data_IF_924285148250
#
_entry.id   IF_924285148250
#
_cell.length_a   1.000
_cell.length_b   1.000
_cell.length_c   1.000
_cell.angle_alpha   90.00
_cell.angle_beta   90.00
_cell.angle_gamma   90.00
#
_symmetry.space_group_name_H-M   'P 1'
#
loop_
_entity.id
_entity.type
_entity.pdbx_description
1 polymer ?
#
# COMPACT_ATOMS: atom_id res chain seq x y z
N UNK A 1 10.74 12.98 -32.12
CA UNK A 1 11.56 11.94 -31.51
C UNK A 1 11.84 11.97 -30.29
N UNK A 2 12.70 13.16 -29.68
CA UNK A 2 13.24 13.21 -28.24
C UNK A 2 12.50 12.93 -27.56
N UNK A 3 10.67 13.42 -27.16
CA UNK A 3 10.26 13.79 -26.48
C UNK A 3 9.57 12.14 -25.70
N UNK A 4 9.13 11.08 -27.26
CA UNK A 4 9.22 10.18 -26.92
C UNK A 4 9.80 9.29 -26.36
N UNK A 5 11.06 9.75 -26.92
CA UNK A 5 12.65 8.83 -26.16
C UNK A 5 12.39 9.64 -24.42
N UNK A 6 12.53 10.41 -24.07
CA UNK A 6 12.12 10.91 -22.95
C UNK A 6 10.95 10.42 -21.70
N UNK A 7 10.47 10.06 -22.50
CA UNK A 7 8.81 9.72 -22.01
C UNK A 7 9.60 8.26 -21.65
N UNK A 8 9.62 7.23 -22.26
CA UNK A 8 9.80 5.73 -22.35
C UNK A 8 11.14 5.79 -21.48
N UNK A 9 12.25 6.53 -21.84
CA UNK A 9 13.54 6.60 -20.58
C UNK A 9 12.70 6.79 -19.44
N UNK A 10 11.77 7.82 -18.82
CA UNK A 10 11.74 7.83 -17.76
C UNK A 10 10.80 6.77 -16.90
N UNK A 11 9.91 6.08 -18.06
CA UNK A 11 8.89 5.33 -17.44
C UNK A 11 9.43 3.62 -17.37
N UNK A 12 10.42 3.45 -18.26
CA UNK A 12 11.34 2.31 -18.16
C UNK A 12 12.18 2.20 -17.09
N UNK A 13 13.06 3.41 -16.45
CA UNK A 13 13.35 3.82 -15.50
C UNK A 13 12.65 4.25 -14.14
N UNK A 14 11.07 4.05 -14.19
CA UNK A 14 10.56 4.27 -13.16
C UNK A 14 10.04 2.65 -12.22
N UNK A 15 9.79 2.20 -14.05
CA UNK A 15 9.18 0.28 -13.49
C UNK A 15 10.73 -0.21 -13.08
N UNK A 16 11.91 -0.37 -13.60
CA UNK A 16 13.01 -0.67 -12.90
C UNK A 16 13.33 -0.18 -11.78
N UNK A 17 12.83 0.73 -10.89
CA UNK A 17 13.32 1.25 -10.25
C UNK A 17 12.07 1.00 -8.89
N UNK A 18 11.26 0.43 -9.39
CA UNK A 18 9.75 0.13 -8.45
C UNK A 18 10.07 -1.90 -8.39
N UNK A 19 10.75 -2.74 -9.26
CA UNK A 19 11.24 -3.93 -8.78
C UNK A 19 12.75 -3.58 -7.95
N UNK A 20 13.32 -2.61 -7.75
CA UNK A 20 14.82 -2.58 -6.73
C UNK A 20 14.49 -3.19 -5.13
N UNK A 21 13.78 -2.77 -4.96
CA UNK A 21 13.03 -2.95 -3.37
C UNK A 21 13.05 -3.99 -2.84
N UNK A 22 13.04 -5.76 -3.58
CA UNK A 22 13.29 -6.71 -3.32
C UNK A 22 14.85 -6.93 -3.29
N UNK A 23 15.73 -6.48 -3.63
CA UNK A 23 17.07 -6.59 -3.70
C UNK A 23 17.66 -5.18 -2.39
N UNK A 24 17.12 -4.60 -2.69
CA UNK A 24 17.03 -3.76 -1.19
C UNK A 24 17.31 -3.80 -0.05
N UNK A 25 15.81 -4.93 0.39
CA UNK A 25 14.99 -5.72 1.36
C UNK A 25 16.74 -6.40 1.45
N UNK A 26 17.41 -7.01 0.85
CA UNK A 26 18.45 -8.53 0.62
C UNK A 26 19.20 -7.66 1.26
N UNK A 27 20.07 -6.93 0.84
CA UNK A 27 21.06 -5.95 1.26
C UNK A 27 21.03 -4.97 2.06
N UNK A 28 19.87 -4.51 2.52
CA UNK A 28 19.21 -3.81 3.77
C UNK A 28 19.79 -4.88 5.21
N UNK A 29 19.32 -6.12 5.15
CA UNK A 29 19.43 -7.27 6.00
C UNK A 29 20.43 -7.79 5.79
N UNK A 30 20.92 -7.89 5.24
CA UNK A 30 22.83 -8.27 5.27
C UNK A 30 23.80 -7.20 6.10
N UNK A 31 23.32 -5.74 5.50
CA UNK A 31 24.06 -4.88 5.91
C UNK A 31 24.16 -4.57 7.81
N UNK A 32 22.90 -4.91 8.12
CA UNK A 32 22.23 -4.76 9.67
C UNK A 32 22.82 -5.43 10.02
N UNK A 33 22.69 -6.60 9.69
CA UNK A 33 22.94 -7.89 10.67
C UNK A 33 25.07 -8.02 10.62
N UNK A 34 25.75 -7.37 9.70
CA UNK A 34 26.83 -7.41 9.34
C UNK A 34 27.19 -6.41 10.90
N UNK A 35 26.54 -4.84 10.59
CA UNK A 35 27.23 -4.12 11.89
C UNK A 35 26.50 -4.45 13.22
N UNK A 36 25.63 -5.27 13.41
CA UNK A 36 25.11 -6.21 14.42
C UNK A 36 27.02 -6.98 14.82
N UNK A 37 27.21 -8.05 13.83
CA UNK A 37 28.11 -8.73 14.01
C UNK A 37 29.52 -7.77 14.55
N UNK A 38 29.69 -7.01 13.56
CA UNK A 38 30.74 -6.25 13.90
C UNK A 38 30.54 -4.98 14.81
N UNK A 39 29.92 -5.07 16.00
CA UNK A 39 29.37 -4.33 16.98
C UNK A 39 29.29 -5.20 18.05
N UNK A 40 29.40 -6.58 17.91
CA UNK A 40 29.84 -7.67 19.23
C UNK A 40 30.95 -7.48 19.75
N UNK A 41 31.32 -6.85 20.85
CA UNK A 41 32.37 -6.89 20.87
C UNK A 41 33.75 -8.01 21.50
N UNK A 42 34.49 -7.59 20.34
CA UNK A 42 35.91 -8.92 20.35
C UNK A 42 35.74 -9.37 21.87
N UNK A 43 35.78 -10.50 22.75
CA UNK A 43 35.93 -10.75 23.56
C UNK A 43 37.80 -10.96 23.71
N UNK A 44 37.92 -10.04 24.55
CA UNK A 44 39.28 -10.51 25.07
C UNK A 44 38.88 -11.46 26.40
N UNK A 45 39.63 -12.23 26.11
CA UNK A 45 39.37 -13.42 26.91
C UNK A 45 39.44 -13.08 28.45
N UNK A 46 38.87 -12.90 29.79
CA UNK A 46 39.14 -13.64 30.46
C UNK A 46 38.23 -14.28 31.68
N UNK A 47 37.29 -15.66 31.56
CA UNK A 47 36.26 -16.06 32.88
C UNK A 47 35.24 -14.86 32.82
N UNK A 48 34.14 -15.67 32.07
CA UNK A 48 32.94 -16.41 32.99
C UNK A 48 32.40 -17.02 31.89
N UNK A 49 31.53 -18.29 32.33
CA UNK A 49 30.79 -19.52 31.87
C UNK A 49 29.40 -18.54 31.87
N UNK A 50 28.80 -17.73 31.06
CA UNK A 50 27.45 -17.43 31.14
C UNK A 50 27.06 -17.52 29.49
N UNK A 51 26.12 -18.66 29.17
CA UNK A 51 25.58 -18.45 27.97
C UNK A 51 25.20 -17.07 27.51
N UNK A 52 26.09 -16.66 26.20
CA UNK A 52 25.98 -15.87 25.56
C UNK A 52 24.79 -16.30 24.59
N UNK A 53 23.56 -15.85 24.73
CA UNK A 53 22.44 -15.85 23.99
C UNK A 53 22.96 -14.95 22.86
N UNK A 54 23.23 -15.13 21.98
CA UNK A 54 23.17 -14.18 20.23
C UNK A 54 21.83 -13.57 20.27
N UNK A 55 21.76 -12.58 20.66
CA UNK A 55 20.86 -11.55 20.36
C UNK A 55 20.96 -10.93 19.10
N UNK A 56 20.65 -12.16 18.17
CA UNK A 56 20.50 -12.21 16.48
C UNK A 56 19.77 -10.80 16.40
N UNK A 57 20.21 -10.01 16.28
CA UNK A 57 19.85 -8.25 15.78
C UNK A 57 18.94 -8.26 14.86
N UNK A 58 17.73 -8.67 14.75
CA UNK A 58 17.04 -9.37 13.32
C UNK A 58 16.79 -7.96 12.65
N UNK A 59 16.74 -8.10 11.48
CA UNK A 59 16.85 -7.16 10.67
C UNK A 59 15.31 -6.43 10.75
N UNK A 60 14.69 -5.32 11.50
CA UNK A 60 13.64 -4.82 12.14
C UNK A 60 13.01 -4.50 10.53
N UNK A 61 13.42 -4.23 9.36
CA UNK A 61 12.82 -4.02 8.40
C UNK A 61 12.41 -5.45 7.58
N UNK A 62 13.24 -6.14 7.91
CA UNK A 62 12.68 -7.95 7.05
C UNK A 62 11.73 -8.46 7.81
N UNK A 63 11.62 -7.97 9.31
CA UNK A 63 10.93 -8.91 10.13
C UNK A 63 9.47 -8.56 10.22
N UNK A 64 9.35 -6.77 9.67
CA UNK A 64 7.79 -5.89 9.35
C UNK A 64 7.49 -6.64 7.78
N UNK A 65 8.51 -7.02 6.82
CA UNK A 65 7.90 -6.96 5.50
C UNK A 65 7.29 -8.68 5.78
N UNK A 66 8.01 -9.66 6.18
CA UNK A 66 7.56 -10.94 6.35
C UNK A 66 6.14 -11.11 6.83
N UNK A 67 6.26 -10.46 8.20
CA UNK A 67 5.30 -9.87 9.31
C UNK A 67 3.65 -9.21 8.16
N UNK A 68 4.23 -8.41 7.46
CA UNK A 68 3.21 -8.17 6.58
C UNK A 68 2.47 -9.08 5.92
N UNK A 69 3.50 -9.93 4.86
CA UNK A 69 2.95 -11.08 4.02
C UNK A 69 2.15 -12.03 4.39
N UNK A 70 2.90 -12.50 6.12
CA UNK A 70 2.08 -13.78 6.73
C UNK A 70 0.74 -12.80 6.88
N UNK A 71 1.02 -12.11 7.49
CA UNK A 71 -1.03 -10.99 7.84
C UNK A 71 -1.65 -11.40 6.61
N UNK A 72 -1.28 -10.86 5.63
CA UNK A 72 -1.92 -9.98 4.32
C UNK A 72 -2.06 -11.40 3.39
N UNK A 73 -1.04 -12.26 3.00
CA UNK A 73 -0.92 -13.26 2.55
C UNK A 73 -1.77 -14.78 2.72
N UNK A 74 -0.75 -14.72 3.99
CA UNK A 74 -0.89 -16.18 4.72
C UNK A 74 -2.14 -16.25 5.79
N UNK A 75 -3.03 -15.16 7.07
CA UNK A 75 -3.62 -15.45 7.32
C UNK A 75 -4.84 -15.11 6.49
N UNK A 76 -4.96 -13.62 6.52
CA UNK A 76 -6.15 -13.02 5.31
C UNK A 76 -6.54 -13.59 4.17
N UNK A 77 -5.88 -13.65 3.21
CA UNK A 77 -5.79 -14.38 1.60
C UNK A 77 -6.10 -15.40 2.06
N UNK A 78 -5.58 -16.24 2.16
CA UNK A 78 -5.45 -17.85 2.20
C UNK A 78 -6.74 -18.28 2.74
N UNK A 79 -7.33 -17.50 4.20
CA UNK A 79 -8.55 -17.98 4.67
C UNK A 79 -9.45 -17.35 3.68
N UNK A 80 -9.56 -16.70 3.27
CA UNK A 80 -10.77 -16.36 2.13
C UNK A 80 -10.58 -17.22 1.26
N UNK A 81 -9.73 -18.35 0.31
CA UNK A 81 -9.44 -19.02 -0.85
C UNK A 81 -9.95 -20.30 -0.23
N UNK A 82 -9.07 -20.21 1.38
CA UNK A 82 -9.88 -21.59 1.71
C UNK A 82 -11.40 -21.88 1.53
N UNK A 83 -11.94 -20.27 2.59
CA UNK A 83 -13.84 -20.45 2.58
C UNK A 83 -14.15 -20.51 0.68
N UNK A 84 -13.92 -20.17 -0.20
CA UNK A 84 -14.72 -19.74 -0.73
C UNK A 84 -14.21 -20.86 -1.89
N UNK A 85 -13.29 -21.51 -2.03
CA UNK A 85 -12.75 -22.42 -2.79
C UNK A 85 -12.66 -24.32 -2.19
N UNK A 86 -12.58 -23.85 -0.60
CA UNK A 86 -12.69 -25.56 0.12
C UNK A 86 -13.80 -25.73 1.25
N UNK A 87 -14.43 -24.57 1.46
CA UNK A 87 -14.87 -25.62 2.57
C UNK A 87 -16.56 -24.80 1.93
N UNK A 88 -16.73 -23.85 0.96
CA UNK A 88 -18.08 -23.84 0.83
C UNK A 88 -18.41 -24.65 -0.42
N UNK A 89 -17.24 -25.39 -1.44
CA UNK A 89 -17.95 -26.23 -2.33
C UNK A 89 -17.98 -27.69 -1.00
N UNK A 90 -16.93 -27.80 -0.23
CA UNK A 90 -17.25 -29.15 0.50
C UNK A 90 -18.56 -29.26 1.25
N UNK A 91 -18.86 -27.75 1.74
CA UNK A 91 -20.30 -27.79 2.24
C UNK A 91 -21.52 -28.19 1.17
N UNK A 92 -21.50 -27.98 0.38
CA UNK A 92 -22.83 -27.97 -0.76
C UNK A 92 -22.22 -29.49 -1.26
N UNK A 93 -21.09 -30.06 -1.05
CA UNK A 93 -21.08 -31.56 -1.73
C UNK A 93 -21.79 -32.15 -0.33
N UNK A 94 -21.34 -32.08 0.58
CA UNK A 94 -22.13 -32.43 2.00
C UNK A 94 -23.80 -32.41 2.00
N UNK A 95 -24.43 -31.18 1.68
CA UNK A 95 -26.09 -30.84 1.25
C UNK A 95 -26.39 -31.74 0.20
N UNK A 96 -25.55 -32.20 -0.36
CA UNK A 96 -25.78 -32.88 -1.78
C UNK A 96 -25.74 -34.55 -1.70
N UNK A 97 -24.66 -35.04 -0.81
CA UNK A 97 -24.45 -35.94 -0.17
C UNK A 97 -26.14 -36.49 0.56
N UNK A 98 -26.07 -35.70 1.44
CA UNK A 98 -27.63 -36.28 2.42
C UNK A 98 -28.93 -35.74 2.13
N UNK A 99 -28.74 -35.03 1.36
CA UNK A 99 -30.39 -34.10 0.23
C UNK A 99 -30.11 -35.03 -0.70
N UNK A 100 -29.55 -35.38 -1.51
CA UNK A 100 -29.26 -35.51 -3.39
C UNK A 100 -30.81 -36.54 -3.42
N UNK A 101 -31.16 -37.56 -2.59
CA UNK A 101 -32.80 -37.80 -3.32
C UNK A 101 -33.63 -36.79 -3.27
N UNK A 102 -34.07 -35.70 -3.15
CA UNK A 102 -34.97 -34.71 -3.48
C UNK A 102 -34.00 -33.47 -4.09
N UNK A 103 -33.92 -33.17 -5.48
CA UNK A 103 -33.30 -32.04 -5.57
C UNK A 103 -33.53 -30.86 -5.30
N UNK A 104 -34.92 -30.62 -5.10
CA UNK A 104 -35.61 -29.93 -4.80
C UNK A 104 -35.26 -29.44 -3.68
N UNK A 105 -35.11 -30.47 -2.54
CA UNK A 105 -34.95 -30.18 -1.34
C UNK A 105 -33.38 -29.62 -0.68
N UNK A 106 -32.53 -29.88 -1.78
CA UNK A 106 -30.67 -29.79 -1.52
C UNK A 106 -31.19 -28.42 -2.39
N UNK A 107 -31.59 -28.32 -3.28
CA UNK A 107 -31.71 -26.83 -3.94
C UNK A 107 -31.77 -25.51 -3.14
N UNK A 108 -33.00 -26.13 -2.78
CA UNK A 108 -33.42 -25.37 -1.33
C UNK A 108 -33.16 -24.96 -0.36
N UNK A 109 -32.01 -26.19 0.35
CA UNK A 109 -31.36 -25.96 1.70
C UNK A 109 -29.97 -25.33 1.29
N UNK A 110 -29.32 -25.25 0.16
CA UNK A 110 -28.50 -24.97 -0.63
C UNK A 110 -28.33 -23.19 -0.26
N UNK A 111 -29.61 -22.74 -1.30
CA UNK A 111 -30.14 -21.26 -1.31
C UNK A 111 -29.93 -21.25 -0.23
N UNK A 112 -30.48 -20.83 0.81
CA UNK A 112 -30.46 -19.69 2.13
C UNK A 112 -29.03 -20.35 3.00
N UNK A 113 -28.44 -21.20 2.89
CA UNK A 113 -27.33 -21.66 3.68
C UNK A 113 -26.17 -21.12 3.08
N UNK A 114 -25.93 -21.09 1.72
CA UNK A 114 -24.72 -20.33 1.47
C UNK A 114 -24.60 -18.85 1.59
N UNK A 115 -25.82 -18.29 1.18
CA UNK A 115 -25.66 -16.58 1.59
C UNK A 115 -25.49 -16.49 3.05
N UNK A 116 -26.12 -16.99 3.72
CA UNK A 116 -25.95 -16.84 5.41
C UNK A 116 -24.61 -17.46 5.86
N UNK A 117 -23.67 -18.62 5.63
CA UNK A 117 -22.32 -18.69 5.90
C UNK A 117 -21.23 -17.70 5.63
N UNK A 118 -21.71 -16.93 3.81
CA UNK A 118 -20.63 -16.21 3.39
C UNK A 118 -20.89 -14.95 4.07
N UNK A 119 -22.28 -14.71 4.73
CA UNK A 119 -22.22 -13.38 4.97
C UNK A 119 -21.80 -12.88 6.76
N UNK A 120 -21.81 -14.56 7.38
CA UNK A 120 -21.43 -15.19 8.51
C UNK A 120 -19.73 -14.53 8.78
N UNK A 121 -19.25 -15.19 7.80
CA UNK A 121 -17.53 -15.36 7.50
C UNK A 121 -16.92 -14.10 7.29
N UNK A 122 -18.04 -12.96 6.61
CA UNK A 122 -17.31 -11.64 5.87
C UNK A 122 -17.77 -10.91 6.96
N UNK A 123 -18.81 -10.84 8.04
CA UNK A 123 -18.88 -10.06 8.96
C UNK A 123 -18.06 -10.23 10.13
N UNK A 124 -17.87 -11.73 10.37
CA UNK A 124 -17.05 -11.84 11.96
C UNK A 124 -15.92 -12.02 11.69
N UNK A 125 -15.39 -12.22 10.48
CA UNK A 125 -14.14 -13.06 10.36
C UNK A 125 -13.25 -11.81 9.27
N UNK A 126 -13.49 -11.77 7.96
CA UNK A 126 -12.89 -10.55 6.98
C UNK A 126 -13.21 -9.64 6.95
N UNK A 127 -14.22 -8.82 7.66
CA UNK A 127 -14.37 -7.44 8.27
C UNK A 127 -13.10 -6.63 9.59
N UNK A 128 -13.76 -7.26 10.20
CA UNK A 128 -12.41 -7.24 11.56
C UNK A 128 -10.92 -7.09 11.38
N UNK A 129 -10.62 -8.68 10.25
CA UNK A 129 -9.04 -8.84 10.05
C UNK A 129 -8.75 -7.94 9.10
N UNK A 130 -9.69 -7.46 8.35
CA UNK A 130 -9.34 -6.06 7.30
C UNK A 130 -9.30 -5.12 7.58
N UNK A 131 -9.95 -4.70 8.71
CA UNK A 131 -9.68 -3.52 9.31
C UNK A 131 -8.54 -3.46 10.39
N UNK A 132 -8.01 -4.10 11.47
CA UNK A 132 -7.20 -4.47 12.14
C UNK A 132 -5.58 -4.60 11.11
N UNK A 133 -5.77 -5.78 9.70
CA UNK A 133 -4.44 -5.73 8.52
C UNK A 133 -4.44 -3.86 8.46
N UNK A 134 -5.04 -3.42 7.98
CA UNK A 134 -5.19 -1.86 7.78
C UNK A 134 -4.32 -1.16 8.67
N UNK A 135 -4.93 -1.14 10.33
CA UNK A 135 -3.62 -0.74 10.99
C UNK A 135 -2.64 -0.75 11.42
N UNK A 136 -2.19 -1.84 11.37
CA UNK A 136 -0.90 -3.02 11.73
C UNK A 136 0.13 -2.22 10.66
N UNK A 137 -0.59 -2.52 9.18
CA UNK A 137 0.26 -2.64 8.20
C UNK A 137 0.86 -1.55 8.06
N UNK A 138 -0.17 0.23 8.54
CA UNK A 138 0.03 1.35 8.36
C UNK A 138 1.60 1.14 9.02
N UNK A 139 1.71 1.25 10.59
CA UNK A 139 2.74 1.08 10.89
C UNK A 139 3.78 0.59 11.10
N UNK A 140 3.87 -0.74 10.52
CA UNK A 140 4.72 -1.54 9.80
C UNK A 140 5.83 -1.12 8.44
N UNK A 141 4.69 -0.25 7.86
CA UNK A 141 5.20 0.30 6.96
C UNK A 141 5.87 1.96 7.02
N UNK A 142 5.12 2.43 8.13
CA UNK A 142 6.42 3.54 8.56
C UNK A 142 7.34 3.27 9.30
N UNK A 143 7.80 1.47 10.00
CA UNK A 143 8.66 1.55 10.36
C UNK A 143 9.80 0.79 9.74
N UNK A 144 9.37 0.26 8.11
CA UNK A 144 10.01 0.24 7.16
C UNK A 144 10.48 1.60 6.90
N UNK A 145 9.66 2.26 6.23
CA UNK A 145 10.63 3.38 5.77
C UNK A 145 11.69 4.51 6.39
N UNK A 146 10.98 4.33 7.76
CA UNK A 146 12.08 5.01 8.52
C UNK A 146 13.03 4.59 9.07
N UNK A 147 13.37 2.85 8.56
CA UNK A 147 14.54 2.26 8.83
C UNK A 147 14.97 2.44 7.27
N UNK A 148 14.37 2.36 6.49
CA UNK A 148 15.28 2.17 4.86
C UNK A 148 15.63 3.72 4.74
N UNK A 149 14.85 4.69 4.99
CA UNK A 149 15.22 6.17 5.34
C UNK A 149 16.36 6.15 6.00
N UNK A 150 16.79 6.04 7.59
CA UNK A 150 17.52 6.75 8.27
C UNK A 150 19.08 5.78 7.58
N UNK A 151 18.62 4.49 6.99
CA UNK A 151 20.08 3.69 6.29
C UNK A 151 20.45 4.54 5.08
N UNK A 152 19.85 5.39 4.76
CA UNK A 152 20.23 5.87 3.35
C UNK A 152 20.84 7.63 3.44
N UNK A 153 19.94 8.27 4.33
CA UNK A 153 19.93 9.55 4.28
C UNK A 153 20.21 10.30 5.66
N UNK A 154 20.07 9.26 6.68
CA UNK A 154 20.67 9.29 8.13
C UNK A 154 19.17 10.11 8.92
N UNK A 155 19.02 11.06 9.92
CA UNK A 155 17.98 11.66 10.10
C UNK A 155 16.76 12.23 9.63
N UNK A 156 15.57 12.04 9.66
CA UNK A 156 14.59 12.85 9.00
C UNK A 156 14.53 13.84 9.54
N UNK A 157 14.00 14.75 8.52
CA UNK A 157 14.04 15.96 8.92
C UNK A 157 12.70 16.44 8.90
N UNK A 158 11.85 16.17 10.01
CA UNK A 158 10.79 16.44 10.19
C UNK A 158 10.13 17.93 10.11
N UNK A 159 8.79 18.49 9.33
CA UNK A 159 8.44 19.12 9.83
C UNK A 159 8.49 20.37 11.21
N UNK A 160 8.82 21.54 11.10
CA UNK A 160 9.37 22.34 12.49
C UNK A 160 7.88 22.24 13.80
N UNK A 161 6.53 22.03 12.99
CA UNK A 161 5.51 21.54 14.27
C UNK A 161 4.64 20.47 13.79
N UNK A 162 4.04 20.15 14.78
CA UNK A 162 2.83 18.76 14.99
C UNK A 162 1.64 19.05 14.77
N UNK A 163 1.84 20.59 14.69
CA UNK A 163 0.01 20.68 14.09
C UNK A 163 0.37 21.03 12.44
N UNK A 164 1.55 21.03 12.20
CA UNK A 164 1.64 21.34 10.75
C UNK A 164 1.97 19.48 10.24
N UNK A 165 2.49 18.61 10.61
CA UNK A 165 2.50 17.29 10.50
C UNK A 165 1.36 16.84 10.10
N UNK A 166 0.46 17.36 11.25
CA UNK A 166 -0.96 16.28 11.44
C UNK A 166 -2.23 17.40 10.36
N UNK A 167 -1.90 18.30 10.14
CA UNK A 167 -2.89 19.09 8.78
C UNK A 167 -2.48 18.28 7.59
N UNK A 168 -0.93 18.04 7.30
CA UNK A 168 -0.27 17.61 6.17
C UNK A 168 -0.66 16.41 5.97
N UNK A 169 -1.08 14.99 7.12
CA UNK A 169 -1.83 13.82 6.41
C UNK A 169 -2.90 14.10 6.77
N UNK A 170 -3.54 14.60 7.18
CA UNK A 170 -4.96 14.44 7.40
C UNK A 170 -5.49 15.24 5.92
N UNK A 171 -4.54 16.62 5.01
CA UNK A 171 -5.02 16.54 4.06
C UNK A 171 -4.48 15.58 3.01
N UNK A 172 -2.93 15.43 2.96
CA UNK A 172 -3.24 14.62 2.28
C UNK A 172 -3.90 12.83 2.14
N UNK A 173 -4.31 12.20 3.08
CA UNK A 173 -5.19 10.94 3.81
C UNK A 173 -6.93 11.75 2.96
N UNK A 174 -7.12 12.69 2.77
CA UNK A 174 -8.69 13.55 2.22
C UNK A 174 -8.07 13.23 0.80
N UNK A 175 -7.06 14.21 -0.28
CA UNK A 175 -6.96 14.19 -1.31
C UNK A 175 -6.34 12.63 -2.14
N UNK A 176 -5.84 11.31 -1.29
CA UNK A 176 -5.62 10.51 -1.63
C UNK A 176 -7.46 9.62 -1.98
N UNK A 177 -7.99 9.61 -0.69
CA UNK A 177 -9.38 9.28 -0.79
C UNK A 177 -10.46 9.93 -1.98
N UNK A 178 -9.57 11.32 -2.02
CA UNK A 178 -11.10 11.78 -3.50
C UNK A 178 -10.13 11.22 -4.28
N UNK A 179 -9.42 10.82 -4.93
CA UNK A 179 -8.40 10.62 -5.99
C UNK A 179 -8.63 9.01 -5.88
N UNK A 180 -9.04 8.33 -5.16
CA UNK A 180 -8.89 7.28 -5.53
C UNK A 180 -10.37 6.92 -5.86
N UNK A 181 -11.99 7.83 -4.95
CA UNK A 181 -12.79 8.20 -6.10
C UNK A 181 -13.09 8.53 -7.29
N UNK A 182 -12.29 9.60 -7.54
CA UNK A 182 -11.80 10.21 -8.74
C UNK A 182 -11.56 8.80 -9.82
N UNK A 183 -10.53 8.02 -9.76
CA UNK A 183 -10.46 6.31 -10.53
C UNK A 183 -11.62 5.81 -10.75
N UNK A 184 -12.21 5.56 -9.76
CA UNK A 184 -13.74 4.12 -9.50
C UNK A 184 -14.33 5.30 -11.15
N UNK A 185 -14.71 6.56 -10.70
CA UNK A 185 -15.89 7.63 -11.58
C UNK A 185 -15.28 7.38 -12.87
N UNK A 186 -13.69 7.70 -12.96
CA UNK A 186 -13.26 7.94 -14.42
C UNK A 186 -13.76 6.11 -15.15
N UNK A 187 -13.48 4.75 -13.99
CA UNK A 187 -13.72 3.81 -14.91
C UNK A 187 -15.31 3.48 -15.44
N UNK A 188 -15.88 4.25 -14.81
CA UNK A 188 -17.41 3.89 -15.53
C UNK A 188 -17.25 4.86 -16.67
N UNK A 189 -16.68 5.46 -17.45
CA UNK A 189 -16.83 5.79 -19.01
C UNK A 189 -16.88 5.06 -19.56
N UNK A 190 -18.31 4.78 -20.78
CA UNK A 190 -18.74 4.14 -21.55
C UNK A 190 -18.00 4.06 -22.70
N UNK A 191 -16.73 4.19 -22.76
CA UNK A 191 -15.78 4.31 -23.93
C UNK A 191 -15.19 2.91 -23.82
N UNK A 192 -15.12 1.77 -24.63
CA UNK A 192 -14.40 0.64 -24.56
C UNK A 192 -12.78 0.77 -24.17
N UNK A 193 -12.35 0.12 -23.50
CA UNK A 193 -10.78 -0.12 -22.91
C UNK A 193 -10.14 1.37 -22.59
N UNK A 194 -11.12 2.78 -22.81
CA UNK A 194 -10.54 3.56 -22.27
C UNK A 194 -10.73 4.11 -20.63
N UNK A 195 -11.70 4.12 -20.08
CA UNK A 195 -12.22 3.80 -19.08
C UNK A 195 -11.21 2.79 -18.30
N UNK A 196 -10.81 1.82 -18.59
CA UNK A 196 -9.95 1.05 -17.45
C UNK A 196 -8.43 1.40 -17.59
N UNK A 197 -7.95 2.11 -18.99
CA UNK A 197 -6.25 2.65 -19.15
C UNK A 197 -6.57 3.23 -18.29
N UNK A 198 -7.50 4.74 -18.24
CA UNK A 198 -7.22 6.05 -17.66
C UNK A 198 -7.67 5.96 -15.86
N UNK A 199 -8.32 4.40 -15.72
CA UNK A 199 -8.31 4.28 -13.99
C UNK A 199 -6.84 3.56 -13.67
N UNK A 200 -6.19 2.27 -14.48
CA UNK A 200 -4.75 2.46 -14.75
C UNK A 200 -3.82 3.12 -14.47
N UNK A 201 -3.54 4.45 -15.45
CA UNK A 201 -3.56 5.72 -15.31
C UNK A 201 -3.43 6.19 -13.62
N UNK A 202 -4.31 6.51 -13.05
CA UNK A 202 -4.65 7.23 -11.78
C UNK A 202 -4.16 6.16 -10.84
N UNK A 203 -4.24 4.88 -10.74
CA UNK A 203 -3.69 3.98 -9.85
C UNK A 203 -2.04 4.12 -10.23
N UNK A 204 -1.72 3.99 -11.55
CA UNK A 204 -0.06 4.12 -10.97
C UNK A 204 0.60 5.40 -10.14
N UNK A 205 -0.11 6.72 -10.63
CA UNK A 205 0.13 7.69 -9.95
C UNK A 205 0.02 7.66 -8.49
N UNK A 206 -1.18 7.09 -8.39
CA UNK A 206 -1.48 7.20 -6.51
C UNK A 206 -1.01 6.24 -5.72
N UNK A 207 -0.44 5.07 -6.17
CA UNK A 207 0.34 3.98 -5.51
C UNK A 207 1.96 4.38 -6.14
N UNK A 208 2.42 5.14 -6.65
CA UNK A 208 3.39 5.92 -6.27
C UNK A 208 3.44 6.68 -5.54
N UNK A 209 2.47 7.76 -5.29
CA UNK A 209 2.44 8.98 -4.19
C UNK A 209 2.36 8.30 -2.47
N UNK A 210 1.29 6.81 -2.58
CA UNK A 210 1.62 6.20 -1.42
C UNK A 210 3.06 5.61 -1.17
N UNK A 211 3.71 5.16 -2.21
CA UNK A 211 5.33 4.84 -1.89
C UNK A 211 6.24 5.83 -1.75
N UNK A 212 6.83 7.10 -2.23
CA UNK A 212 6.94 8.11 -2.00
C UNK A 212 6.76 8.80 -0.77
N UNK A 213 5.22 9.29 -1.01
CA UNK A 213 5.18 9.68 0.45
C UNK A 213 5.57 9.60 1.65
N UNK A 214 6.14 8.35 1.93
CA UNK A 214 7.22 7.58 3.56
C UNK A 214 8.43 8.66 3.21
N UNK A 215 8.92 8.39 2.01
CA UNK A 215 10.36 9.32 1.68
C UNK A 215 10.40 10.53 2.16
N UNK A 216 9.45 11.15 1.02
CA UNK A 216 8.84 13.09 1.44
C UNK A 216 8.97 13.17 2.60
N UNK A 217 7.62 12.82 3.25
CA UNK A 217 7.55 12.98 4.94
C UNK A 217 8.68 13.07 5.60
N UNK A 218 9.45 11.70 5.53
CA UNK A 218 11.42 12.00 5.78
C UNK A 218 11.92 13.29 5.65
N UNK A 219 11.71 14.01 4.60
CA UNK A 219 12.18 15.35 4.43
C UNK A 219 12.02 16.60 4.45
N UNK A 220 10.48 16.37 5.22
CA UNK A 220 9.67 17.30 5.49
C UNK A 220 8.69 18.05 4.13
N UNK A 221 8.78 17.38 3.28
CA UNK A 221 8.13 18.11 1.76
C UNK A 221 6.67 17.71 2.44
N UNK A 222 5.67 19.19 1.90
CA UNK A 222 4.58 19.46 2.19
C UNK A 222 3.85 18.34 1.01
N UNK A 223 2.50 18.21 1.30
CA UNK A 223 2.01 17.28 0.21
C UNK A 223 1.41 18.26 -1.01
N UNK A 224 1.31 19.53 -1.51
CA UNK A 224 1.72 19.89 -2.96
C UNK A 224 2.93 20.23 -3.27
N UNK A 225 3.78 20.19 -2.88
CA UNK A 225 5.45 19.65 -3.19
C UNK A 225 5.14 18.37 -4.07
N UNK A 226 4.95 17.24 -3.05
CA UNK A 226 4.69 15.64 -3.82
C UNK A 226 3.74 15.70 -4.65
N UNK A 227 2.68 16.07 -4.59
CA UNK A 227 1.35 16.20 -5.68
C UNK A 227 2.42 16.88 -7.04
N UNK A 228 3.12 18.68 -6.82
CA UNK A 228 3.41 19.20 -8.35
C UNK A 228 4.63 18.28 -8.29
N UNK A 229 5.53 17.19 -7.72
CA UNK A 229 6.63 16.37 -8.21
C UNK A 229 6.06 15.50 -9.07
N UNK A 230 4.78 15.00 -8.20
CA UNK A 230 4.21 13.86 -9.06
C UNK A 230 4.13 14.23 -10.58
N UNK A 231 3.22 15.15 -10.54
CA UNK A 231 2.34 15.69 -11.69
C UNK A 231 3.47 16.48 -12.93
N UNK A 232 4.45 16.88 -12.64
CA UNK A 232 6.24 17.45 -13.28
C UNK A 232 6.68 16.63 -13.76
N UNK A 233 6.84 15.44 -13.37
CA UNK A 233 7.54 14.13 -13.70
C UNK A 233 6.65 13.10 -13.82
N UNK A 234 5.45 13.08 -14.40
CA UNK A 234 4.83 11.90 -14.16
C UNK A 234 5.11 10.52 -15.00
N UNK A 235 5.53 10.33 -15.76
CA UNK A 235 6.00 9.70 -17.11
C UNK A 235 6.73 8.42 -16.27
N UNK A 236 7.79 9.20 -15.40
CA UNK A 236 8.49 8.35 -14.11
C UNK A 236 7.58 7.50 -13.07
N UNK A 237 6.37 8.19 -12.52
CA UNK A 237 5.38 7.80 -11.57
C UNK A 237 4.79 6.77 -12.50
N UNK A 238 3.97 7.35 -13.28
CA UNK A 238 3.56 6.07 -13.79
C UNK A 238 4.18 4.68 -14.02
N UNK A 239 5.60 4.77 -14.56
CA UNK A 239 6.06 3.85 -14.96
C UNK A 239 6.81 2.89 -13.49
N UNK A 240 6.67 3.33 -12.28
CA UNK A 240 7.03 2.89 -11.15
C UNK A 240 6.04 2.15 -10.20
N UNK A 241 4.57 2.94 -10.66
CA UNK A 241 3.45 2.54 -9.37
C UNK A 241 2.64 1.48 -10.89
N UNK A 242 3.40 1.08 -12.09
CA UNK A 242 3.01 0.46 -13.13
C UNK A 242 2.61 -1.53 -12.36
N UNK A 243 3.62 -2.28 -11.44
CA UNK A 243 3.35 -3.14 -11.77
C UNK A 243 2.39 -3.32 -10.41
N UNK A 244 2.70 -2.68 -9.38
CA UNK A 244 1.84 -2.82 -8.27
C UNK A 244 0.40 -2.32 -9.03
N UNK A 245 -0.19 -1.61 -9.60
CA UNK A 245 -1.50 -0.96 -9.85
C UNK A 245 -2.05 -2.55 -10.91
N UNK A 246 -1.18 -3.01 -11.81
CA UNK A 246 -1.50 -4.05 -12.19
C UNK A 246 -1.96 -5.33 -11.46
N UNK A 247 -1.06 -5.60 -10.68
CA UNK A 247 -0.94 -6.67 -9.83
C UNK A 247 -2.14 -6.50 -8.91
N UNK A 248 -2.90 -5.35 -8.62
CA UNK A 248 -4.06 -5.37 -7.85
C UNK A 248 -5.35 -5.15 -8.76
N UNK A 249 -5.40 -5.13 -9.84
CA UNK A 249 -6.38 -5.13 -10.67
C UNK A 249 -6.85 -6.64 -11.36
N UNK A 250 -5.63 -7.20 -11.04
CA UNK A 250 -5.49 -9.17 -11.25
C UNK A 250 -7.47 -9.40 -10.82
N UNK A 251 -7.04 -9.24 -9.10
CA UNK A 251 -8.68 -9.53 -8.62
C UNK A 251 -9.79 -9.28 -8.91
N UNK A 252 -11.33 -9.82 -9.11
CA UNK A 252 -11.99 -8.73 -8.96
C UNK A 252 -12.40 -8.60 -7.81
N UNK A 253 -11.89 -9.02 -6.75
CA UNK A 253 -12.70 -8.88 -5.47
C UNK A 253 -11.56 -7.30 -4.77
N UNK A 254 -12.14 -6.16 -4.51
CA UNK A 254 -11.52 -4.95 -3.66
C UNK A 254 -10.60 -5.53 -2.40
N UNK A 255 -11.09 -6.63 -1.71
CA UNK A 255 -10.63 -7.25 -0.55
C UNK A 255 -9.68 -8.19 -1.02
N UNK A 256 -9.45 -9.07 -1.73
CA UNK A 256 -8.68 -9.56 -2.09
C UNK A 256 -7.17 -8.67 -2.81
N UNK A 257 -7.71 -7.80 -3.84
CA UNK A 257 -6.95 -6.66 -4.18
C UNK A 257 -6.27 -5.70 -2.97
N UNK A 258 -6.81 -5.70 -1.96
CA UNK A 258 -5.98 -4.95 -0.68
C UNK A 258 -5.05 -6.06 0.07
N UNK A 259 -5.90 -7.32 -0.04
CA UNK A 259 -4.52 -8.00 0.17
C UNK A 259 -3.45 -8.32 -0.59
N UNK A 260 -3.19 -8.55 -1.67
CA UNK A 260 -2.51 -7.84 -2.71
C UNK A 260 -1.24 -6.65 -2.79
N UNK A 261 -2.32 -6.21 -2.22
CA UNK A 261 -1.84 -4.27 -2.37
C UNK A 261 -0.85 -4.30 -0.86
N UNK A 262 -1.26 -5.28 0.46
CA UNK A 262 -0.55 -4.89 1.54
C UNK A 262 0.93 -5.98 1.32
N UNK A 263 0.65 -6.86 0.59
CA UNK A 263 2.15 -7.65 0.74
C UNK A 263 2.88 -7.45 -0.15
N UNK A 264 2.41 -6.38 -1.29
CA UNK A 264 3.70 -5.91 -2.35
C UNK A 264 4.22 -4.67 -1.51
N UNK A 265 3.42 -4.14 -1.36
CA UNK A 265 3.98 -2.54 -0.92
C UNK A 265 5.17 -2.30 0.07
N UNK A 266 5.33 -3.02 0.79
CA UNK A 266 6.38 -3.02 1.81
C UNK A 266 7.49 -2.80 0.93
N UNK A 267 7.71 -3.43 0.15
CA UNK A 267 9.02 -3.08 -1.14
C UNK A 267 8.56 -2.29 -2.33
N UNK A 268 7.40 -1.80 -2.22
CA UNK A 268 7.49 -0.51 -2.76
C UNK A 268 8.03 0.27 -2.05
N UNK A 269 7.76 0.41 -0.71
CA UNK A 269 8.51 1.65 0.05
C UNK A 269 9.75 1.93 -0.36
N UNK A 270 10.23 0.85 0.24
CA UNK A 270 11.64 0.45 -0.08
C UNK A 270 12.47 1.28 -1.24
N UNK A 271 12.03 0.14 -2.54
CA UNK A 271 12.21 1.38 -3.44
C UNK A 271 11.86 2.61 -3.92
N UNK A 272 10.64 2.94 -3.52
CA UNK A 272 10.40 4.40 -3.70
C UNK A 272 11.94 5.16 -2.56
N UNK A 273 11.84 4.66 -1.39
CA UNK A 273 13.13 5.57 -0.46
C UNK A 273 14.66 5.39 -0.99
N UNK A 274 14.62 4.36 -2.10
CA UNK A 274 16.13 4.00 -2.90
C UNK A 274 16.12 4.60 -4.62
N UNK A 275 14.90 5.15 -4.99
CA UNK A 275 14.94 5.38 -6.15
C UNK A 275 15.31 6.85 -6.23
N UNK A 276 15.92 7.62 -7.54
CA UNK A 276 16.30 8.13 -7.95
C UNK A 276 15.22 9.08 -9.13
N UNK A 277 13.81 9.80 -8.59
CA UNK A 277 13.45 9.47 -10.31
C UNK A 277 13.81 10.59 -11.26
N UNK A 278 13.50 10.10 -12.22
CA UNK A 278 14.02 10.79 -13.80
C UNK A 278 13.08 12.23 -13.79
N UNK A 279 13.77 13.23 -13.65
CA UNK A 279 13.30 15.09 -13.79
C UNK A 279 13.15 15.17 -15.51
N UNK A 280 11.87 15.47 -15.55
CA UNK A 280 11.88 16.64 -16.66
C UNK A 280 10.55 15.93 -17.76
N UNK A 281 9.56 16.26 -17.54
CA UNK A 281 8.51 16.26 -18.73
C UNK A 281 8.24 17.46 -19.29
N UNK A 282 7.84 16.97 -20.44
CA UNK A 282 7.30 18.61 -21.37
C UNK A 282 6.21 19.63 -20.76
N UNK A 283 5.28 18.50 -20.55
CA UNK A 283 4.21 18.81 -20.30
C UNK A 283 3.83 18.40 -18.73
N UNK A 284 3.04 18.84 -17.79
CA UNK A 284 2.24 18.86 -16.23
C UNK A 284 1.34 17.41 -16.47
N UNK A 285 1.05 16.07 -15.39
CA UNK A 285 -0.13 15.96 -15.97
C UNK A 285 -0.93 16.25 -14.99
N UNK A 286 -1.86 17.21 -14.75
CA UNK A 286 -2.35 17.42 -13.60
C UNK A 286 -3.60 17.23 -13.15
N UNK A 287 -3.56 15.72 -12.89
CA UNK A 287 -4.54 14.65 -12.32
C UNK A 287 -5.05 14.92 -10.96
N UNK A 288 -4.23 15.55 -10.09
CA UNK A 288 -4.72 15.70 -8.65
C UNK A 288 -5.22 17.13 -8.47
N UNK A 289 -4.89 18.01 -9.42
CA UNK A 289 -5.50 19.10 -9.41
C UNK A 289 -7.28 19.39 -9.17
N UNK A 290 -8.48 18.25 -9.93
CA UNK A 290 -9.40 18.35 -9.12
C UNK A 290 -9.39 18.11 -7.76
N UNK A 291 -9.15 17.13 -7.39
CA UNK A 291 -9.27 16.61 -5.99
C UNK A 291 -8.89 18.00 -5.00
N UNK A 292 -7.68 18.18 -5.52
CA UNK A 292 -7.33 19.52 -4.38
C UNK A 292 -8.16 20.49 -4.31
N UNK A 293 -8.78 20.94 -5.37
CA UNK A 293 -9.95 21.71 -5.57
C UNK A 293 -10.79 21.75 -4.53
N UNK A 294 -11.71 20.09 -4.50
CA UNK A 294 -12.16 19.80 -3.76
C UNK A 294 -12.12 20.18 -2.38
N UNK A 295 -10.92 19.11 -1.93
CA UNK A 295 -10.58 19.52 -0.44
C UNK A 295 -10.47 20.36 0.53
N UNK A 296 -9.78 21.71 -0.84
CA UNK A 296 -10.39 23.37 -0.64
C UNK A 296 -11.41 23.74 -0.48
N UNK A 297 -12.16 22.87 -1.44
CA UNK A 297 -13.54 23.48 -0.92
C UNK A 297 -14.16 23.06 0.54
N UNK A 298 -13.65 21.43 0.88
CA UNK A 298 -14.50 21.01 1.77
C UNK A 298 -13.88 21.81 3.26
N UNK A 299 -12.48 21.79 3.24
CA UNK A 299 -12.51 22.59 4.23
C UNK A 299 -12.84 24.14 4.28
N UNK A 300 -12.95 24.56 3.20
CA UNK A 300 -13.50 26.09 3.30
C UNK A 300 -14.96 26.04 3.96
N UNK A 301 -15.70 25.02 3.55
CA UNK A 301 -16.93 24.80 4.16
C UNK A 301 -16.96 24.32 5.39
N UNK A 302 -16.64 23.48 5.95
CA UNK A 302 -15.70 23.02 7.74
C UNK A 302 -15.63 24.15 8.42
N UNK A 303 -15.02 25.16 8.16
CA UNK A 303 -14.53 26.33 8.65
C UNK A 303 -15.57 27.23 9.00
N UNK A 304 -15.91 27.73 7.97
CA UNK A 304 -17.55 28.11 7.91
C UNK A 304 -18.68 27.97 8.62
N UNK A 305 -18.80 26.67 8.75
CA UNK A 305 -19.93 26.25 9.61
C UNK A 305 -18.75 26.54 11.21
N UNK A 306 -17.90 25.94 11.17
CA UNK A 306 -17.66 26.11 12.68
C UNK A 306 -17.22 28.00 12.96
N UNK A 307 -17.21 28.95 12.14
CA UNK A 307 -17.19 30.10 12.37
C UNK A 307 -18.64 30.64 12.81
N UNK A 308 -19.95 29.77 12.38
CA UNK A 308 -21.23 30.29 12.70
C UNK A 308 -21.72 29.55 13.92
N UNK A 309 -21.28 28.19 14.50
CA UNK A 309 -21.35 27.76 15.36
C UNK A 309 -20.75 28.87 17.24
N UNK A 310 -19.73 29.22 16.61
CA UNK A 310 -18.84 30.08 17.64
C UNK A 310 -19.66 31.29 17.79
N UNK A 311 -20.38 31.73 16.82
CA UNK A 311 -21.26 32.99 16.94
C UNK A 311 -22.62 32.64 17.73
N UNK A 312 -23.37 31.82 17.62
CA UNK A 312 -24.50 31.31 18.20
C UNK A 312 -24.44 30.95 19.78
#
# INVERSE_FOLDING_TARGET
MESVTNFSVSLIKGFIDSLRGVTVLLYLDKEINERALSRSPQIESENNKQKNVKVKQESKVLTRVLQSCILNGFIFLLSILVFEYALLPAVKYLVLAVFGHDPGVAHNVWAWMQPFLSMTFRMIWVLPLFLLSKLVNSLWFQDIADSAYRHRRGRPQFMSSVSKIIADSLFSLLVQALFLVQSMVVSMLPIAYVGELLCLVHMCLLYSLYSFEYKWFNMGWELHKRLTFIETNWPYFLGFGLPLAVLTQIPNSYIISGCVFSIFFPVFILSGNEATPVIGSEYPLRLFSPVVALSNGMFRLARRTADVDRKS
#
